data_IF_483133588095
#
_entry.id   IF_483133588095
#
_cell.length_a   1.000
_cell.length_b   1.000
_cell.length_c   1.000
_cell.angle_alpha   90.00
_cell.angle_beta   90.00
_cell.angle_gamma   90.00
#
_symmetry.space_group_name_H-M   'P 1'
#
loop_
_entity.id
_entity.type
_entity.pdbx_description
1 polymer ?
#
# COMPACT_ATOMS: atom_id res chain seq x y z
N UNK A 1 21.76 -1.56 15.34
CA UNK A 1 20.80 -2.39 15.98
C UNK A 1 19.83 -2.23 14.92
N UNK A 2 19.62 -3.28 14.11
CA UNK A 2 19.41 -3.83 13.10
C UNK A 2 17.86 -4.34 13.72
N UNK A 3 16.54 -3.45 12.80
CA UNK A 3 15.30 -3.33 13.54
C UNK A 3 14.76 -4.89 13.37
N UNK A 4 14.26 -5.28 14.86
CA UNK A 4 13.59 -6.55 14.53
C UNK A 4 12.52 -6.61 13.46
N UNK A 5 11.78 -5.66 13.21
CA UNK A 5 11.06 -5.45 11.80
C UNK A 5 12.24 -5.87 10.33
N UNK A 6 13.11 -5.42 10.22
CA UNK A 6 13.88 -6.13 9.23
C UNK A 6 14.45 -7.66 8.77
N UNK A 7 14.69 -7.78 10.13
CA UNK A 7 14.86 -9.19 10.36
C UNK A 7 13.89 -10.21 9.95
N UNK A 8 12.49 -9.61 10.31
CA UNK A 8 10.88 -10.49 10.60
C UNK A 8 10.42 -10.33 8.57
N UNK A 9 11.17 -9.11 7.83
CA UNK A 9 10.89 -8.85 6.71
C UNK A 9 11.70 -10.06 5.53
N UNK A 10 13.34 -10.00 6.39
CA UNK A 10 13.65 -11.03 5.67
C UNK A 10 13.91 -12.74 5.45
N UNK A 11 13.26 -12.64 6.58
CA UNK A 11 12.36 -14.08 6.71
C UNK A 11 11.27 -14.60 6.31
N UNK A 12 10.60 -13.76 6.09
CA UNK A 12 9.37 -13.88 5.51
C UNK A 12 9.18 -13.79 3.62
N UNK A 13 10.65 -13.00 3.37
CA UNK A 13 10.86 -13.01 1.78
C UNK A 13 11.64 -14.41 1.23
N UNK A 14 12.23 -15.03 2.10
CA UNK A 14 13.10 -15.99 2.19
C UNK A 14 11.82 -17.03 1.90
N UNK A 15 10.80 -16.90 2.61
CA UNK A 15 9.86 -18.40 2.96
C UNK A 15 8.76 -17.98 1.84
N UNK A 16 8.83 -16.57 0.54
CA UNK A 16 7.73 -16.69 -0.61
C UNK A 16 8.26 -17.04 -1.33
N UNK A 17 7.23 -18.04 -2.35
CA UNK A 17 7.63 -18.28 -3.79
C UNK A 17 7.51 -16.90 -4.53
N UNK A 18 8.99 -16.98 -5.78
CA UNK A 18 8.64 -16.27 -6.34
C UNK A 18 7.62 -16.36 -7.81
N UNK A 19 6.98 -15.01 -7.87
CA UNK A 19 6.03 -15.17 -9.23
C UNK A 19 6.64 -15.59 -9.98
N UNK A 20 6.08 -15.74 -11.19
CA UNK A 20 6.16 -16.25 -12.62
C UNK A 20 6.92 -15.66 -13.55
N UNK A 21 7.91 -15.64 -14.15
CA UNK A 21 8.95 -14.74 -14.49
C UNK A 21 8.92 -13.04 -15.23
N UNK A 22 6.96 -13.73 -16.46
CA UNK A 22 6.40 -12.76 -17.37
C UNK A 22 5.83 -11.58 -15.96
N UNK A 23 5.74 -12.23 -14.99
CA UNK A 23 4.56 -11.26 -14.12
C UNK A 23 5.72 -10.11 -13.02
N UNK A 24 7.17 -10.91 -12.80
CA UNK A 24 7.87 -10.00 -12.17
C UNK A 24 8.12 -8.71 -12.98
N UNK A 25 8.01 -8.71 -14.40
CA UNK A 25 8.74 -7.40 -14.90
C UNK A 25 6.83 -6.43 -15.32
N UNK A 26 6.15 -6.86 -15.06
CA UNK A 26 4.75 -6.28 -14.96
C UNK A 26 4.54 -5.62 -13.64
N UNK A 27 4.86 -6.36 -12.34
CA UNK A 27 4.98 -5.82 -11.81
C UNK A 27 5.93 -4.46 -11.43
N UNK A 28 6.87 -4.85 -11.70
CA UNK A 28 8.15 -3.76 -11.82
C UNK A 28 7.14 -2.60 -12.75
N UNK A 29 6.82 -2.49 -13.81
CA UNK A 29 6.27 -1.84 -14.47
C UNK A 29 4.68 -1.03 -13.87
N UNK A 30 4.23 -1.54 -13.41
CA UNK A 30 3.50 -0.92 -12.83
C UNK A 30 3.40 -0.03 -11.78
N UNK A 31 4.23 -0.14 -11.33
CA UNK A 31 4.78 1.11 -10.06
C UNK A 31 5.62 2.00 -11.37
N UNK A 32 5.48 1.94 -12.59
CA UNK A 32 6.79 2.97 -13.22
C UNK A 32 8.35 3.21 -12.64
N UNK A 33 8.70 1.56 -12.40
CA UNK A 33 9.85 1.57 -12.22
C UNK A 33 11.23 1.40 -13.26
N UNK A 34 11.78 1.10 -14.07
CA UNK A 34 12.77 1.16 -14.73
C UNK A 34 14.02 -0.26 -13.93
N UNK A 35 14.26 -0.85 -14.85
CA UNK A 35 15.19 -1.66 -14.23
C UNK A 35 16.59 -1.24 -13.62
N UNK A 36 16.83 -0.54 -14.86
CA UNK A 36 18.15 0.48 -13.75
C UNK A 36 17.69 0.59 -12.09
N UNK A 37 16.37 1.39 -12.50
CA UNK A 37 16.22 1.87 -10.91
C UNK A 37 16.08 0.81 -9.75
N UNK A 38 15.48 -0.28 -10.07
CA UNK A 38 15.97 -1.52 -9.05
C UNK A 38 16.84 -2.33 -9.05
N UNK A 39 17.32 -2.47 -10.21
CA UNK A 39 18.90 -2.85 -9.86
C UNK A 39 19.54 -2.10 -9.42
N UNK A 40 19.86 -0.69 -9.54
CA UNK A 40 20.43 -0.09 -8.30
C UNK A 40 20.28 -0.15 -6.85
N UNK A 41 19.05 -0.58 -6.22
CA UNK A 41 18.28 -0.32 -5.47
C UNK A 41 18.41 -1.61 -4.53
N UNK A 42 18.51 -2.76 -5.26
CA UNK A 42 18.89 -3.90 -5.10
C UNK A 42 20.71 -4.61 -4.83
N UNK A 43 21.35 -3.54 -5.73
CA UNK A 43 22.72 -3.77 -5.65
C UNK A 43 23.44 -4.49 -6.57
N UNK A 44 22.52 -4.99 -7.73
CA UNK A 44 22.97 -5.95 -8.80
C UNK A 44 23.09 -5.17 -9.94
N UNK A 45 23.79 -5.57 -11.01
CA UNK A 45 23.47 -4.93 -12.26
C UNK A 45 22.04 -5.42 -13.18
N UNK A 46 22.14 -4.50 -14.10
CA UNK A 46 20.49 -4.58 -14.51
C UNK A 46 20.62 -5.86 -15.99
N UNK A 47 21.39 -6.42 -16.32
CA UNK A 47 21.45 -7.40 -16.89
C UNK A 47 21.26 -8.69 -16.07
N UNK A 48 21.42 -8.55 -14.66
CA UNK A 48 21.32 -9.25 -13.40
C UNK A 48 19.76 -9.58 -13.45
N UNK A 49 19.18 -8.51 -13.30
CA UNK A 49 17.98 -8.21 -12.88
C UNK A 49 17.05 -8.73 -14.17
N UNK A 50 17.60 -8.54 -15.42
CA UNK A 50 16.84 -8.65 -16.53
C UNK A 50 16.91 -10.18 -16.95
N UNK A 51 17.64 -11.05 -16.46
CA UNK A 51 17.94 -12.54 -16.52
C UNK A 51 17.20 -13.21 -15.50
N UNK A 52 17.26 -12.35 -13.95
CA UNK A 52 15.76 -12.64 -13.00
C UNK A 52 14.60 -12.92 -13.65
N UNK A 53 13.90 -11.33 -14.11
CA UNK A 53 12.56 -11.42 -14.72
C UNK A 53 12.52 -12.08 -15.97
N UNK A 54 13.45 -12.33 -16.58
CA UNK A 54 13.13 -13.68 -17.68
C UNK A 54 12.98 -14.86 -17.38
N UNK A 55 13.52 -15.24 -16.13
CA UNK A 55 13.60 -17.07 -15.89
C UNK A 55 14.86 -17.25 -16.28
N UNK A 56 15.83 -16.60 -16.66
CA UNK A 56 17.07 -17.30 -17.11
C UNK A 56 17.88 -17.80 -16.03
N UNK A 57 17.62 -17.00 -14.28
CA UNK A 57 18.62 -17.45 -13.70
C UNK A 57 17.37 -16.78 -12.13
N UNK A 58 17.70 -17.81 -11.07
CA UNK A 58 16.98 -17.27 -9.98
C UNK A 58 17.95 -16.12 -8.99
N UNK A 59 17.20 -15.26 -8.44
CA UNK A 59 18.49 -14.73 -7.34
C UNK A 59 18.45 -15.76 -6.04
N UNK A 60 19.87 -15.79 -5.66
CA UNK A 60 20.42 -16.60 -4.46
C UNK A 60 20.40 -15.34 -3.24
N UNK A 61 20.07 -16.18 -1.98
CA UNK A 61 20.46 -15.53 -0.67
C UNK A 61 21.94 -14.42 -0.84
N UNK A 62 21.39 -13.11 0.17
CA UNK A 62 20.55 -12.44 0.55
C UNK A 62 19.48 -11.55 -0.61
N UNK A 63 19.89 -11.72 -1.87
CA UNK A 63 19.30 -10.98 -2.94
C UNK A 63 17.94 -11.37 -2.86
N UNK A 64 17.31 -12.76 -2.85
CA UNK A 64 16.25 -13.14 -2.94
C UNK A 64 15.12 -12.85 -2.00
N UNK A 65 15.75 -12.60 -0.93
CA UNK A 65 14.80 -11.92 0.07
C UNK A 65 14.80 -10.65 -0.23
N UNK A 66 15.59 -10.06 -0.59
CA UNK A 66 15.35 -8.61 -1.16
C UNK A 66 14.63 -8.00 -2.23
N UNK A 67 14.50 -9.07 -3.19
CA UNK A 67 13.97 -9.35 -4.57
C UNK A 67 12.48 -9.81 -4.42
N UNK A 68 11.99 -10.72 -3.77
CA UNK A 68 11.09 -10.94 -3.10
C UNK A 68 9.61 -10.12 -1.96
N UNK A 69 10.40 -9.09 -1.45
CA UNK A 69 9.79 -8.54 -0.42
C UNK A 69 9.23 -7.48 -1.39
N UNK A 70 10.43 -7.25 -2.56
CA UNK A 70 9.81 -5.65 -3.56
C UNK A 70 9.07 -6.07 -4.37
N UNK A 71 8.68 -7.60 -5.00
CA UNK A 71 7.52 -8.13 -5.75
C UNK A 71 5.92 -8.44 -5.23
N UNK A 72 6.58 -9.05 -3.55
CA UNK A 72 5.21 -9.18 -2.93
C UNK A 72 4.68 -7.49 -2.76
N UNK A 73 5.70 -6.54 -2.35
CA UNK A 73 5.06 -5.13 -2.00
C UNK A 73 4.43 -4.69 -3.23
N UNK A 74 5.09 -4.86 -4.72
CA UNK A 74 4.21 -4.24 -5.66
C UNK A 74 3.36 -4.61 -6.12
N UNK A 75 2.73 -5.93 -5.62
CA UNK A 75 1.69 -6.74 -6.45
C UNK A 75 0.93 -6.46 -5.05
N UNK A 76 0.73 -5.98 -3.59
CA UNK A 76 -0.04 -5.07 -2.62
C UNK A 76 -0.53 -4.09 -3.61
N UNK A 77 0.45 -3.23 -3.93
CA UNK A 77 0.27 -1.91 -4.47
C UNK A 77 -0.41 -1.62 -5.64
N UNK A 78 -0.33 -2.32 -6.34
CA UNK A 78 -0.60 -2.99 -7.45
C UNK A 78 -2.51 -3.19 -7.40
N UNK A 79 -2.81 -4.26 -6.80
CA UNK A 79 -3.85 -4.70 -6.26
C UNK A 79 -5.09 -3.34 -5.32
N UNK A 80 -3.97 -2.97 -4.46
CA UNK A 80 -4.74 -1.73 -3.72
C UNK A 80 -4.94 -0.63 -4.74
N UNK A 81 -4.36 0.03 -5.47
CA UNK A 81 -4.88 0.69 -7.09
C UNK A 81 -5.94 0.21 -7.90
N UNK A 82 -5.55 -1.00 -7.89
CA UNK A 82 -6.71 -1.59 -9.00
C UNK A 82 -8.14 -0.87 -7.91
N UNK A 83 -7.68 -1.60 -7.14
CA UNK A 83 -9.28 -1.50 -5.73
C UNK A 83 -9.96 0.09 -5.89
N UNK A 84 -8.90 0.83 -5.94
CA UNK A 84 -9.30 2.56 -5.46
C UNK A 84 -9.67 2.58 -6.77
N UNK A 85 -9.25 2.15 -7.90
CA UNK A 85 -9.63 3.24 -9.10
C UNK A 85 -11.22 2.17 -9.45
N UNK A 86 -11.29 1.19 -9.40
CA UNK A 86 -12.34 0.04 -9.34
C UNK A 86 -13.74 0.71 -8.81
N UNK A 87 -13.79 1.11 -7.32
CA UNK A 87 -14.89 1.63 -6.55
C UNK A 87 -15.26 3.10 -7.16
N UNK A 88 -16.08 3.02 -7.52
CA UNK A 88 -16.44 4.73 -7.69
C UNK A 88 -16.96 4.99 -6.28
N UNK A 89 -15.92 5.94 -5.83
CA UNK A 89 -15.95 6.48 -4.61
C UNK A 89 -17.61 7.25 -4.19
N UNK A 90 -17.99 7.36 -3.34
CA UNK A 90 -18.72 8.38 -2.86
C UNK A 90 -18.37 9.85 -2.62
N UNK A 91 -18.51 10.73 -3.45
CA UNK A 91 -17.89 12.00 -2.99
C UNK A 91 -17.66 12.00 -1.80
N UNK A 92 -16.38 12.53 -1.62
CA UNK A 92 -16.66 13.40 -0.04
C UNK A 92 -17.06 14.26 -0.01
N UNK A 93 -17.72 14.50 0.86
CA UNK A 93 -18.76 15.60 1.39
C UNK A 93 -17.86 17.18 0.84
N UNK A 94 -18.29 17.36 -0.63
CA UNK A 94 -18.14 19.26 -0.63
C UNK A 94 -19.30 19.03 0.29
N UNK A 95 -18.85 19.85 1.56
CA UNK A 95 -19.89 20.84 2.33
C UNK A 95 -20.20 22.00 1.62
N UNK A 96 -20.64 21.97 0.91
CA UNK A 96 -21.61 23.47 0.46
C UNK A 96 -22.30 23.34 1.78
N UNK A 97 -21.85 24.39 3.02
CA UNK A 97 -23.07 25.20 3.64
C UNK A 97 -22.54 26.56 3.44
N UNK A 98 -23.73 26.88 2.48
CA UNK A 98 -24.37 28.70 2.11
C UNK A 98 -25.49 28.13 2.78
N UNK A 99 -25.68 29.06 3.59
CA UNK A 99 -26.58 29.77 4.59
C UNK A 99 -28.10 29.55 4.19
N UNK A 100 -28.69 29.95 5.63
CA UNK A 100 -30.29 30.11 6.14
C UNK A 100 -31.09 29.15 5.25
N UNK A 101 -32.22 28.66 5.87
CA UNK A 101 -32.93 29.34 7.00
C UNK A 101 -34.55 28.54 8.05
N UNK A 102 -34.43 27.86 8.73
CA UNK A 102 -34.99 27.33 9.44
C UNK A 102 -35.16 27.20 10.79
N UNK A 103 -35.64 28.31 11.69
CA UNK A 103 -36.04 28.78 12.77
C UNK A 103 -37.03 27.48 13.99
N UNK A 104 -37.04 27.80 15.13
CA UNK A 104 -37.46 27.21 16.12
C UNK A 104 -37.10 26.11 16.88
N UNK A 105 -36.98 25.55 17.54
CA UNK A 105 -36.93 26.13 19.45
C UNK A 105 -36.16 25.43 19.99
N UNK A 106 -35.39 26.64 21.42
CA UNK A 106 -34.58 25.53 22.57
C UNK A 106 -35.37 25.09 23.10
N UNK A 107 -34.82 24.07 23.47
CA UNK A 107 -35.43 22.85 24.35
C UNK A 107 -34.55 22.71 25.35
N UNK A 108 -34.38 24.03 26.51
CA UNK A 108 -33.79 23.75 27.76
C UNK A 108 -35.13 23.09 28.65
N UNK A 109 -35.17 22.28 29.20
CA UNK A 109 -36.23 21.87 30.69
C UNK A 109 -35.81 22.25 31.23
N UNK A 110 -36.43 23.86 32.11
CA UNK A 110 -35.81 24.11 33.36
C UNK A 110 -35.89 22.88 34.68
N UNK A 111 -35.19 23.08 35.61
CA UNK A 111 -35.85 21.98 36.77
C UNK A 111 -36.70 22.47 37.71
N UNK A 112 -37.35 21.46 38.01
CA UNK A 112 -38.84 21.48 38.33
C UNK A 112 -38.71 22.44 39.89
N UNK A 113 -39.89 22.88 40.70
CA UNK A 113 -39.77 23.78 41.76
C UNK A 113 -39.78 23.13 43.33
N UNK A 114 -38.88 23.35 43.99
CA UNK A 114 -39.43 23.42 45.73
C UNK A 114 -40.62 23.68 45.81
N UNK A 115 -41.34 23.20 46.53
CA UNK A 115 -42.36 23.53 47.37
C UNK A 115 -42.70 23.35 48.85
N UNK A 116 -42.71 24.12 49.63
CA UNK A 116 -42.88 24.01 51.15
C UNK A 116 -43.92 23.35 51.94
N UNK A 117 -43.25 22.51 53.26
CA UNK A 117 -44.50 22.01 54.15
C UNK A 117 -43.35 21.95 55.32
#
# INVERSE_FOLDING_TARGET
MTSSYRAIEVLLAEQTPLPPPAERSRLRNSLGLTPTRLARAIGVDTTTLHAWEEGLTEPEAPLRAAYAYFLARAHTLGTYYAQAIAEPHPTAPAEATDTAQGTLALLSPCHPPLQPG
#
